data_IF_347503316764
#
_entry.id   IF_347503316764
#
_cell.length_a   1.000
_cell.length_b   1.000
_cell.length_c   1.000
_cell.angle_alpha   90.00
_cell.angle_beta   90.00
_cell.angle_gamma   90.00
#
_symmetry.space_group_name_H-M   'P 1'
#
loop_
_entity.id
_entity.type
_entity.pdbx_description
1 polymer ?
#
# COMPACT_ATOMS: atom_id res chain seq x y z
N UNK A 1 -30.09 33.04 -57.29
CA UNK A 1 -29.45 32.29 -57.17
C UNK A 1 -28.55 32.59 -56.05
N UNK A 2 -29.31 31.74 -55.09
CA UNK A 2 -28.80 31.46 -53.36
C UNK A 2 -27.96 30.47 -53.49
N UNK A 3 -26.69 30.56 -52.91
CA UNK A 3 -25.92 29.54 -52.72
C UNK A 3 -25.68 29.34 -51.03
N UNK A 4 -25.97 28.29 -50.62
CA UNK A 4 -25.88 28.19 -49.01
C UNK A 4 -24.72 27.27 -48.90
N UNK A 5 -23.54 27.71 -48.36
CA UNK A 5 -22.75 26.99 -47.56
C UNK A 5 -22.57 26.39 -46.64
N UNK A 6 -22.61 25.02 -46.31
CA UNK A 6 -23.10 24.13 -45.51
C UNK A 6 -21.44 23.95 -44.62
N UNK A 7 -21.21 24.68 -43.55
CA UNK A 7 -20.26 24.62 -42.91
C UNK A 7 -20.02 23.33 -42.21
N UNK A 8 -19.29 22.30 -42.65
CA UNK A 8 -18.99 21.21 -41.69
C UNK A 8 -18.37 21.01 -40.74
N UNK A 9 -18.83 20.97 -39.52
CA UNK A 9 -18.03 21.32 -38.09
C UNK A 9 -17.58 19.96 -37.52
N UNK A 10 -16.20 19.75 -37.76
CA UNK A 10 -15.18 18.44 -37.46
C UNK A 10 -15.47 18.03 -36.24
N UNK A 11 -16.19 17.42 -35.30
CA UNK A 11 -15.87 17.06 -33.69
C UNK A 11 -14.73 15.99 -33.70
N UNK A 12 -13.54 16.81 -33.35
CA UNK A 12 -11.97 16.50 -32.93
C UNK A 12 -12.60 15.91 -31.37
N UNK A 13 -13.15 14.76 -30.82
CA UNK A 13 -13.77 14.97 -29.53
C UNK A 13 -13.26 13.31 -28.86
N UNK A 14 -12.40 12.55 -29.56
CA UNK A 14 -12.40 10.94 -29.51
C UNK A 14 -10.70 10.35 -29.17
N UNK A 15 -9.96 11.12 -28.95
CA UNK A 15 -8.25 10.65 -28.66
C UNK A 15 -7.67 10.58 -27.32
N UNK A 16 -8.40 11.50 -26.44
CA UNK A 16 -7.44 11.98 -25.14
C UNK A 16 -7.40 10.69 -24.09
N UNK A 17 -9.12 9.42 -24.08
CA UNK A 17 -8.94 8.50 -23.03
C UNK A 17 -8.19 7.23 -23.16
N UNK A 18 -7.95 7.10 -24.97
CA UNK A 18 -7.28 6.05 -25.13
C UNK A 18 -5.27 6.42 -24.79
N UNK A 19 -5.44 7.31 -25.04
CA UNK A 19 -3.63 7.88 -24.82
C UNK A 19 -3.36 7.70 -23.46
N UNK A 20 -4.47 8.03 -22.25
CA UNK A 20 -3.74 7.72 -20.88
C UNK A 20 -4.20 6.14 -20.25
N UNK A 21 -5.25 5.74 -21.08
CA UNK A 21 -4.68 4.13 -20.73
C UNK A 21 -4.05 3.26 -21.27
N UNK A 22 -3.23 4.13 -22.48
CA UNK A 22 -2.42 3.03 -22.72
C UNK A 22 -0.95 3.61 -22.01
N UNK A 23 -0.28 4.75 -21.68
CA UNK A 23 0.33 5.78 -20.92
C UNK A 23 0.29 4.40 -19.44
N UNK A 24 -1.11 4.33 -18.69
CA UNK A 24 -1.06 3.76 -17.40
C UNK A 24 -0.41 2.32 -17.60
N UNK A 25 -1.04 1.74 -18.72
CA UNK A 25 -0.48 0.22 -19.07
C UNK A 25 0.95 -0.20 -19.29
N UNK A 26 1.78 0.77 -19.83
CA UNK A 26 2.85 1.00 -20.09
C UNK A 26 3.80 1.13 -18.82
N UNK A 27 3.18 2.22 -18.44
CA UNK A 27 3.56 2.53 -16.76
C UNK A 27 3.41 1.13 -15.84
N UNK A 28 2.27 0.38 -16.00
CA UNK A 28 2.18 -0.74 -14.99
C UNK A 28 3.09 -1.26 -15.42
N UNK A 29 3.34 -1.83 -16.87
CA UNK A 29 4.36 -3.04 -16.99
C UNK A 29 6.08 -2.17 -17.08
N UNK A 30 6.43 -1.05 -17.10
CA UNK A 30 7.77 -0.49 -16.67
C UNK A 30 8.24 -1.04 -14.88
N UNK A 31 9.12 -1.98 -14.81
CA UNK A 31 9.74 -2.03 -13.70
C UNK A 31 11.09 -1.31 -13.62
N UNK A 32 11.82 -0.78 -12.36
CA UNK A 32 12.53 -0.42 -12.23
C UNK A 32 13.09 -0.48 -10.56
N UNK A 33 14.28 -1.04 -10.47
CA UNK A 33 14.98 -1.13 -8.91
C UNK A 33 15.08 0.25 -8.40
N UNK A 34 14.44 0.25 -6.89
CA UNK A 34 14.51 1.48 -6.34
C UNK A 34 14.51 0.87 -4.63
N UNK A 35 15.68 1.86 -4.26
CA UNK A 35 15.05 2.02 -2.44
C UNK A 35 13.94 1.97 -2.20
N UNK A 36 13.60 1.55 -1.43
CA UNK A 36 12.35 1.40 -0.51
C UNK A 36 12.19 1.46 1.19
N UNK A 37 11.57 1.94 1.72
CA UNK A 37 11.51 1.67 3.47
C UNK A 37 10.28 1.13 4.00
N UNK A 38 10.92 -0.19 4.57
CA UNK A 38 9.49 -1.00 4.82
C UNK A 38 10.09 -0.68 6.62
N UNK A 39 8.90 -0.88 7.34
CA UNK A 39 8.85 -0.79 9.09
C UNK A 39 8.73 -1.72 9.81
N UNK A 40 9.68 -2.35 10.46
CA UNK A 40 9.46 -3.35 11.38
C UNK A 40 9.83 -3.01 12.97
N UNK A 41 9.51 -3.91 13.79
CA UNK A 41 9.61 -3.48 15.24
C UNK A 41 11.28 -3.59 15.54
N UNK A 42 11.79 -2.34 16.17
CA UNK A 42 12.90 -2.39 16.71
C UNK A 42 12.72 -3.32 18.62
N UNK A 43 14.07 -3.34 19.13
CA UNK A 43 14.15 -3.77 20.35
C UNK A 43 13.58 -2.44 21.13
N UNK A 44 13.72 -1.53 20.65
CA UNK A 44 13.14 0.00 21.36
C UNK A 44 11.57 -0.19 21.43
N UNK A 45 10.42 -0.82 20.87
CA UNK A 45 9.11 -1.48 20.35
C UNK A 45 8.67 -0.36 19.95
N UNK A 46 9.78 -0.01 18.76
CA UNK A 46 8.77 1.10 17.97
C UNK A 46 9.02 0.61 16.24
N UNK A 47 8.99 1.34 15.62
CA UNK A 47 8.98 0.95 14.47
C UNK A 47 9.99 1.64 13.91
N UNK A 48 10.98 1.16 13.08
CA UNK A 48 12.31 1.34 12.76
C UNK A 48 12.25 0.92 11.22
N UNK A 49 12.67 1.82 10.16
CA UNK A 49 13.21 1.87 9.02
C UNK A 49 14.31 0.71 8.35
N UNK A 50 14.14 -0.02 7.84
CA UNK A 50 14.70 -1.16 6.81
C UNK A 50 14.53 -0.73 5.35
N UNK A 51 15.85 -0.29 4.59
CA UNK A 51 16.00 0.25 3.63
C UNK A 51 15.94 -1.18 2.61
N UNK A 52 15.29 -1.70 1.36
CA UNK A 52 15.96 -2.49 0.53
C UNK A 52 15.58 -1.66 -0.99
N UNK A 53 16.67 -2.29 -1.68
CA UNK A 53 15.99 -1.79 -3.36
C UNK A 53 15.13 -3.19 -3.86
N UNK A 54 14.27 -2.81 -3.90
CA UNK A 54 13.33 -3.91 -4.89
C UNK A 54 12.44 -3.29 -6.26
N UNK A 55 12.76 -4.39 -6.96
CA UNK A 55 12.31 -4.37 -8.43
C UNK A 55 10.50 -3.68 -8.13
N UNK A 56 10.26 -2.71 -8.61
CA UNK A 56 9.22 -2.12 -8.30
C UNK A 56 8.44 -1.37 -9.78
N UNK A 57 7.39 -1.76 -10.43
CA UNK A 57 5.99 -1.55 -11.24
C UNK A 57 6.61 0.62 -11.15
N UNK A 58 6.68 1.18 -12.29
CA UNK A 58 6.24 2.41 -12.27
C UNK A 58 5.12 3.40 -11.58
N UNK A 59 3.60 2.31 -11.71
CA UNK A 59 2.92 2.40 -11.16
C UNK A 59 2.50 2.06 -10.14
N UNK A 60 2.35 3.25 -9.07
CA UNK A 60 2.09 3.22 -7.56
C UNK A 60 0.72 2.15 -7.46
N UNK A 61 -0.80 2.29 -7.87
CA UNK A 61 -1.47 1.03 -8.32
C UNK A 61 -0.83 -0.29 -8.14
N UNK A 62 -0.26 -0.54 -9.15
CA UNK A 62 0.80 -1.85 -9.20
C UNK A 62 2.06 -2.33 -8.36
N UNK A 63 2.77 -0.96 -7.71
CA UNK A 63 3.99 -1.39 -6.91
C UNK A 63 3.66 -1.49 -5.71
N UNK A 64 1.99 -0.72 -5.56
CA UNK A 64 1.97 -1.03 -3.75
C UNK A 64 2.28 -2.76 -3.45
N UNK A 65 0.94 -3.47 -4.42
CA UNK A 65 0.97 -4.86 -3.84
C UNK A 65 1.94 -5.65 -3.80
N UNK A 66 3.33 -5.26 -4.53
CA UNK A 66 4.53 -5.28 -4.81
C UNK A 66 5.35 -5.39 -3.64
N UNK A 67 5.34 -3.87 -2.56
CA UNK A 67 5.97 -3.81 -1.43
C UNK A 67 5.38 -4.18 -0.49
N UNK A 68 4.03 -4.55 -0.20
CA UNK A 68 3.47 -5.16 1.11
C UNK A 68 3.56 -6.95 0.96
N UNK A 69 3.76 -7.46 -0.48
CA UNK A 69 4.45 -8.81 -0.29
C UNK A 69 5.83 -8.71 0.27
N UNK A 70 7.05 -7.69 -0.29
CA UNK A 70 7.95 -7.52 0.43
C UNK A 70 7.77 -7.50 1.78
N UNK A 71 7.33 -6.38 2.39
CA UNK A 71 7.34 -6.15 3.93
C UNK A 71 6.63 -7.74 4.45
N UNK A 72 5.81 -8.42 4.12
CA UNK A 72 5.27 -9.62 4.68
C UNK A 72 6.36 -10.77 4.84
N UNK A 73 7.19 -10.49 4.18
CA UNK A 73 9.09 -11.21 3.95
C UNK A 73 9.15 -11.49 5.24
N UNK A 74 8.86 -10.00 6.12
CA UNK A 74 9.84 -9.89 7.40
C UNK A 74 11.24 -9.69 6.96
N UNK A 75 11.89 -8.54 8.24
CA UNK A 75 13.41 -8.06 8.06
C UNK A 75 13.89 -9.06 7.61
N UNK A 76 15.03 -8.35 6.74
CA UNK A 76 16.01 -9.04 6.74
C UNK A 76 17.54 -9.29 7.02
N UNK A 77 17.18 -8.39 8.39
CA UNK A 77 18.33 -8.36 9.38
C UNK A 77 17.91 -8.07 10.56
N UNK A 78 18.73 -9.00 12.00
CA UNK A 78 18.37 -8.40 13.17
C UNK A 78 19.39 -6.99 13.40
N UNK A 79 18.79 -6.21 14.44
CA UNK A 79 17.63 -6.54 15.63
C UNK A 79 16.14 -6.59 15.18
N UNK A 80 16.02 -5.92 14.08
CA UNK A 80 14.28 -6.04 13.53
C UNK A 80 13.74 -7.51 13.63
N UNK A 81 12.68 -7.11 14.19
CA UNK A 81 11.54 -7.95 14.76
C UNK A 81 10.51 -8.58 13.42
N UNK A 82 10.22 -9.64 13.21
CA UNK A 82 8.87 -9.51 12.64
C UNK A 82 7.42 -9.42 13.08
N UNK A 83 7.04 -8.63 12.11
CA UNK A 83 5.21 -8.28 12.93
C UNK A 83 4.33 -9.01 12.71
N UNK A 84 3.76 -9.55 11.20
CA UNK A 84 2.99 -10.28 10.74
C UNK A 84 3.61 -11.99 10.65
N UNK A 85 2.19 -12.77 10.62
CA UNK A 85 2.40 -14.66 10.62
C UNK A 85 3.42 -14.44 9.50
N UNK A 86 4.08 -15.53 9.42
CA UNK A 86 4.69 -16.09 7.89
C UNK A 86 3.47 -16.38 7.08
N UNK A 87 2.30 -16.65 7.06
CA UNK A 87 1.37 -17.18 6.11
C UNK A 87 0.66 -16.43 6.23
N UNK A 88 0.84 -14.65 6.56
CA UNK A 88 0.01 -14.24 5.65
C UNK A 88 0.54 -13.60 4.47
N UNK A 89 -1.01 -13.21 3.82
CA UNK A 89 -0.92 -12.84 2.19
C UNK A 89 -1.42 -11.71 1.99
N UNK A 90 -0.54 -11.09 1.01
CA UNK A 90 -1.46 -9.99 0.34
C UNK A 90 -2.28 -10.45 -0.77
N UNK A 91 -3.55 -10.68 -0.34
CA UNK A 91 -4.63 -10.63 -1.69
C UNK A 91 -4.76 -9.60 -2.65
N UNK A 92 -4.48 -8.06 -2.70
CA UNK A 92 -4.23 -7.78 -3.04
C UNK A 92 -4.09 -6.11 -2.73
N UNK A 93 -4.10 -4.77 -3.02
CA UNK A 93 -3.66 -3.28 -2.89
C UNK A 93 -4.37 -2.57 -3.61
N UNK A 94 -5.07 -1.82 -3.43
CA UNK A 94 -5.32 -0.35 -4.64
C UNK A 94 -5.57 0.82 -4.48
N UNK A 95 -4.93 1.64 -5.13
CA UNK A 95 -4.75 2.79 -4.66
C UNK A 95 -6.53 3.65 -5.33
N UNK A 96 -7.34 4.09 -4.55
CA UNK A 96 -8.40 4.60 -4.62
C UNK A 96 -7.94 6.43 -5.22
N UNK A 97 -9.25 6.71 -6.04
CA UNK A 97 -9.05 8.14 -5.90
C UNK A 97 -9.24 8.73 -4.79
N UNK A 98 -8.34 10.12 -4.18
CA UNK A 98 -8.42 11.01 -3.12
C UNK A 98 -7.20 10.03 -2.34
N UNK A 99 -6.93 9.23 -2.39
CA UNK A 99 -5.82 8.57 -1.91
C UNK A 99 -5.53 7.71 -0.65
N UNK A 100 -7.00 6.62 -0.55
CA UNK A 100 -6.93 5.85 0.31
C UNK A 100 -6.35 4.42 -0.43
N UNK A 101 -5.56 4.11 -0.02
CA UNK A 101 -4.84 2.65 -0.15
C UNK A 101 -5.82 1.38 0.61
N UNK A 102 -6.42 0.54 -0.43
CA UNK A 102 -7.50 -0.86 0.52
C UNK A 102 -6.31 -1.45 0.51
N UNK A 103 -5.90 -2.37 1.47
CA UNK A 103 -5.29 -3.63 1.56
C UNK A 103 -6.16 -4.87 2.08
N UNK A 104 -5.93 -5.87 1.11
CA UNK A 104 -6.77 -6.80 1.27
C UNK A 104 -5.72 -8.16 2.00
N UNK A 105 -5.85 -8.46 3.42
CA UNK A 105 -4.95 -9.56 3.93
C UNK A 105 -5.91 -11.08 3.86
N UNK A 106 -4.92 -12.27 4.09
CA UNK A 106 -5.18 -13.18 4.51
C UNK A 106 -4.46 -13.86 5.03
N UNK A 107 -4.32 -15.41 5.64
CA UNK A 107 -3.81 -16.23 5.81
C UNK A 107 -4.50 -17.18 6.71
N UNK A 108 -4.39 -17.97 6.99
CA UNK A 108 -4.40 -19.23 7.94
C UNK A 108 -4.52 -18.38 9.70
N UNK A 109 -3.34 -18.17 10.23
CA UNK A 109 -2.80 -17.80 11.34
C UNK A 109 -3.69 -16.81 11.57
N UNK A 110 -3.40 -14.91 10.89
CA UNK A 110 -4.16 -14.06 10.70
C UNK A 110 -5.75 -14.46 10.97
N UNK A 111 -6.67 -15.21 10.30
CA UNK A 111 -7.77 -15.39 10.25
C UNK A 111 -8.20 -16.09 11.65
N UNK A 112 -7.71 -17.38 12.24
CA UNK A 112 -7.87 -17.82 13.23
C UNK A 112 -7.79 -17.97 14.28
N UNK A 113 -6.98 -17.06 14.26
CA UNK A 113 -6.83 -16.26 16.23
C UNK A 113 -5.19 -16.03 16.25
N UNK A 114 -4.98 -15.11 15.97
CA UNK A 114 -3.31 -14.45 15.89
C UNK A 114 -3.79 -13.56 17.57
N UNK A 115 -2.78 -14.43 18.35
CA UNK A 115 -2.33 -14.51 19.54
C UNK A 115 -1.33 -12.85 19.75
N UNK A 116 -1.04 -12.19 18.75
CA UNK A 116 -0.20 -11.17 19.31
C UNK A 116 -0.44 -9.94 19.97
N UNK A 117 -1.41 -10.02 21.02
CA UNK A 117 -1.73 -8.66 22.03
C UNK A 117 -1.91 -7.61 21.15
N UNK A 118 -1.94 -6.96 22.00
CA UNK A 118 -2.39 -5.28 21.59
C UNK A 118 -1.34 -4.34 21.31
N UNK A 119 -0.26 -4.38 21.84
CA UNK A 119 1.29 -4.01 20.88
C UNK A 119 1.43 -4.55 19.57
N UNK A 120 1.48 -5.88 19.59
CA UNK A 120 1.95 -6.29 18.60
C UNK A 120 0.70 -5.79 17.68
N UNK A 121 -0.26 -6.22 17.79
CA UNK A 121 -1.10 -5.94 17.14
C UNK A 121 -1.11 -4.28 16.19
N UNK A 122 -0.79 -3.54 16.97
CA UNK A 122 -0.55 -1.61 16.64
C UNK A 122 0.31 -1.61 15.86
N UNK A 123 1.91 -2.41 16.47
CA UNK A 123 3.20 -2.26 15.63
C UNK A 123 2.98 -2.91 14.37
N UNK A 124 2.42 -4.24 13.90
CA UNK A 124 2.05 -4.41 12.50
C UNK A 124 1.01 -3.73 11.85
N UNK A 125 -0.45 -3.48 12.31
CA UNK A 125 -0.96 -2.18 11.81
C UNK A 125 -0.56 -1.40 11.13
N UNK A 126 0.69 -0.52 12.32
CA UNK A 126 0.76 0.07 11.64
C UNK A 126 2.29 0.76 10.91
N UNK A 127 3.18 -0.83 10.97
CA UNK A 127 3.91 -1.12 10.00
C UNK A 127 3.72 -0.83 8.83
N UNK A 128 2.54 -1.36 8.70
CA UNK A 128 2.24 -1.39 6.73
C UNK A 128 1.63 -0.01 6.74
N UNK A 129 0.94 0.67 7.30
CA UNK A 129 0.11 2.01 7.55
C UNK A 129 1.80 3.29 6.86
N UNK A 130 2.60 3.32 7.93
CA UNK A 130 4.27 3.82 7.50
C UNK A 130 4.83 3.50 6.03
N UNK A 131 4.70 1.86 5.88
CA UNK A 131 5.46 1.51 4.52
C UNK A 131 5.19 1.91 3.40
N UNK A 132 3.52 2.26 3.89
CA UNK A 132 2.87 2.56 2.30
C UNK A 132 3.71 3.87 2.24
N UNK A 133 2.66 4.64 3.46
CA UNK A 133 2.73 6.36 3.22
C UNK A 133 4.25 6.30 3.09
N UNK A 134 5.41 5.77 3.53
CA UNK A 134 6.93 6.22 3.10
C UNK A 134 7.07 5.84 1.33
N UNK A 135 6.74 5.45 0.59
CA UNK A 135 6.82 5.03 -0.49
C UNK A 135 5.93 5.57 -1.52
N UNK A 136 4.57 5.97 -1.45
CA UNK A 136 3.75 6.25 -2.07
C UNK A 136 3.21 7.67 -1.90
N UNK A 137 3.57 8.86 -2.31
CA UNK A 137 3.09 10.28 -2.25
C UNK A 137 1.91 10.50 -2.40
N UNK A 138 1.41 9.75 -3.49
CA UNK A 138 -0.14 9.70 -3.32
C UNK A 138 -1.16 8.81 -2.32
N UNK A 139 -0.29 8.19 -1.81
CA UNK A 139 -1.46 7.82 -0.37
C UNK A 139 -1.71 8.65 0.59
N UNK A 140 -2.61 8.63 0.87
CA UNK A 140 -3.01 9.42 2.49
C UNK A 140 -3.67 8.92 3.24
N UNK A 141 -3.91 7.72 3.28
CA UNK A 141 -4.57 6.91 4.37
C UNK A 141 -4.71 5.07 3.96
N UNK A 142 -4.60 4.56 4.64
CA UNK A 142 -4.32 2.89 4.74
C UNK A 142 -6.44 2.37 5.04
N UNK A 143 -6.73 1.97 4.35
CA UNK A 143 -8.27 0.81 4.54
C UNK A 143 -7.50 -0.73 4.60
N UNK A 144 -7.22 -1.50 5.88
CA UNK A 144 -7.62 -2.89 6.04
C UNK A 144 -8.82 -3.27 6.06
N UNK A 145 -8.59 -4.57 5.12
CA UNK A 145 -10.22 -5.86 5.15
C UNK A 145 -9.17 -7.25 5.18
N UNK A 146 -9.98 -8.08 5.54
CA UNK A 146 -9.77 -9.38 5.50
C UNK A 146 -10.45 -10.20 4.60
N UNK A 147 -9.99 -11.04 4.06
CA UNK A 147 -10.37 -11.68 3.19
C UNK A 147 -11.23 -11.13 2.31
N UNK A 148 -11.13 -9.81 1.63
CA UNK A 148 -11.94 -9.24 0.76
C UNK A 148 -13.35 -8.67 1.32
N UNK A 149 -13.49 -8.58 3.18
CA UNK A 149 -14.60 -8.22 4.01
C UNK A 149 -14.02 -7.03 4.87
N UNK A 150 -14.68 -5.98 5.02
CA UNK A 150 -14.09 -5.17 6.16
C UNK A 150 -14.33 -6.25 7.66
N UNK A 151 -13.03 -6.18 8.16
CA UNK A 151 -12.55 -6.42 9.75
C UNK A 151 -12.68 -5.09 10.76
N UNK A 152 -13.12 -5.96 11.88
CA UNK A 152 -13.35 -4.60 13.29
C UNK A 152 -11.90 -4.49 13.85
N UNK A 153 -11.13 -5.64 13.50
CA UNK A 153 -9.54 -5.60 14.15
C UNK A 153 -8.93 -6.85 13.41
N UNK A 154 -7.62 -6.99 13.45
CA UNK A 154 -6.98 -7.90 13.04
C UNK A 154 -6.69 -9.07 14.50
N UNK A 155 -6.66 -8.57 15.72
CA UNK A 155 -6.31 -9.72 16.84
C UNK A 155 -7.16 -8.96 17.69
N UNK A 156 -7.99 -8.23 17.72
CA UNK A 156 -8.82 -7.52 18.78
C UNK A 156 -9.02 -6.58 19.53
N UNK A 157 -7.63 -5.47 19.29
CA UNK A 157 -6.97 -4.57 19.91
C UNK A 157 -7.33 -2.96 19.03
N UNK A 158 -7.09 -3.37 17.56
CA UNK A 158 -6.44 -2.13 16.96
C UNK A 158 -8.29 -1.91 15.96
N UNK A 159 -9.12 -1.07 16.36
CA UNK A 159 -10.01 -0.77 15.53
C UNK A 159 -9.11 -0.58 13.83
N UNK A 160 -10.50 -1.14 12.74
CA UNK A 160 -9.67 -0.93 11.72
C UNK A 160 -11.13 -0.69 10.48
N UNK A 161 -12.06 -0.20 11.79
CA UNK A 161 -13.66 0.64 10.94
C UNK A 161 -13.10 1.59 10.31
N UNK A 162 -11.79 2.27 10.58
CA UNK A 162 -11.90 3.99 9.61
C UNK A 162 -10.75 3.53 9.03
N UNK A 163 -10.23 4.46 8.02
CA UNK A 163 -8.65 4.31 7.18
C UNK A 163 -8.13 4.90 8.38
N UNK A 164 -6.63 4.72 8.28
CA UNK A 164 -5.67 4.61 9.05
C UNK A 164 -4.28 6.17 8.72
N UNK A 165 -3.98 6.73 9.39
CA UNK A 165 -3.17 7.48 8.64
C UNK A 165 -1.71 7.11 9.59
N UNK A 166 -0.63 7.51 9.13
CA UNK A 166 1.17 7.81 9.90
C UNK A 166 0.76 8.32 11.40
N UNK A 167 1.22 7.36 12.44
CA UNK A 167 1.49 8.14 13.54
C UNK A 167 2.61 7.53 13.87
N UNK A 168 3.62 9.26 14.02
CA UNK A 168 5.20 9.50 14.36
C UNK A 168 5.46 9.22 15.45
N UNK A 169 4.85 9.19 16.68
CA UNK A 169 5.34 8.44 17.41
C UNK A 169 5.58 7.32 18.03
N UNK A 170 5.26 6.18 17.23
CA UNK A 170 5.43 5.09 17.02
C UNK A 170 6.41 4.81 15.67
N UNK A 171 7.37 5.65 15.13
CA UNK A 171 8.67 5.55 14.98
C UNK A 171 9.77 6.27 15.37
N UNK A 172 10.55 4.89 15.08
CA UNK A 172 11.50 5.54 15.96
C UNK A 172 12.76 6.85 14.81
N UNK A 173 13.10 8.18 15.99
CA UNK A 173 13.39 9.13 15.38
C UNK A 173 14.67 9.11 14.61
N UNK A 174 14.84 9.40 13.53
CA UNK A 174 15.73 9.64 12.39
C UNK A 174 17.21 9.23 13.53
N UNK A 175 17.85 8.84 13.51
CA UNK A 175 19.69 8.89 13.93
C UNK A 175 20.05 10.03 13.10
N UNK A 176 20.52 11.37 13.87
CA UNK A 176 21.28 12.55 13.05
C UNK A 176 22.67 11.83 12.85
#
# INVERSE_FOLDING_TARGET
MLLCGLTLLLLAGGCRKKADVTANLNAANRVSVRPVRLYYESPQMLLAAETRNIALPESPAAAIPVLLRELMKGPSKPPLGRLFPADTVVRGAYLLPGGTVVVDLGGPTLTQGWGTGSHGELMSVYSLVQSVMANFADARRVRVVVNGTPAETLAGHVSLDRSLTPVTSLVEPASR
#
